data_IF_899967815491
#
_entry.id   IF_899967815491
#
_cell.length_a   1.000
_cell.length_b   1.000
_cell.length_c   1.000
_cell.angle_alpha   90.00
_cell.angle_beta   90.00
_cell.angle_gamma   90.00
#
_symmetry.space_group_name_H-M   'P 1'
#
loop_
_entity.id
_entity.type
_entity.pdbx_description
1 polymer ?
#
# COMPACT_ATOMS: atom_id res chain seq x y z
N UNK A 1 -37.10 8.74 4.19
CA UNK A 1 -36.29 9.75 4.30
C UNK A 1 -34.91 8.25 3.92
N UNK A 2 -34.47 8.58 2.80
CA UNK A 2 -33.77 7.24 2.36
C UNK A 2 -32.29 7.08 3.53
N UNK A 3 -32.34 6.00 4.25
CA UNK A 3 -30.78 5.55 4.72
C UNK A 3 -29.85 5.53 4.09
N UNK A 4 -30.17 5.04 2.78
CA UNK A 4 -29.38 4.50 1.69
C UNK A 4 -28.27 6.21 0.99
N UNK A 5 -29.17 7.06 0.78
CA UNK A 5 -28.43 8.24 0.56
C UNK A 5 -27.92 9.13 1.68
N UNK A 6 -28.42 8.96 2.67
CA UNK A 6 -27.21 9.21 4.17
C UNK A 6 -26.21 8.46 3.93
N UNK A 7 -25.90 6.96 4.17
CA UNK A 7 -24.99 6.31 3.82
C UNK A 7 -23.81 6.73 3.30
N UNK A 8 -24.48 6.38 2.18
CA UNK A 8 -23.42 6.81 0.52
C UNK A 8 -22.90 7.76 0.54
N UNK A 9 -23.74 9.09 1.25
CA UNK A 9 -23.30 10.40 1.80
C UNK A 9 -21.88 10.79 2.55
N UNK A 10 -22.15 9.81 3.55
CA UNK A 10 -20.80 9.55 4.25
C UNK A 10 -19.95 9.06 4.00
N UNK A 11 -20.07 7.62 3.47
CA UNK A 11 -18.62 6.92 2.46
C UNK A 11 -17.92 7.42 2.24
N UNK A 12 -18.75 9.01 0.78
CA UNK A 12 -18.23 9.36 0.19
C UNK A 12 -17.58 10.48 0.79
N UNK A 13 -17.95 11.44 1.90
CA UNK A 13 -17.57 12.88 2.67
C UNK A 13 -15.96 11.92 3.32
N UNK A 14 -15.94 10.77 4.20
CA UNK A 14 -15.09 10.22 4.82
C UNK A 14 -13.59 9.52 3.24
N UNK A 15 -14.45 8.95 2.28
CA UNK A 15 -13.29 9.15 1.22
C UNK A 15 -12.46 9.81 0.59
N UNK A 16 -13.06 11.30 0.41
CA UNK A 16 -12.68 12.42 0.49
C UNK A 16 -12.07 12.83 0.91
N UNK A 17 -12.06 12.78 2.20
CA UNK A 17 -10.98 13.24 3.63
C UNK A 17 -10.12 12.31 3.48
N UNK A 18 -10.07 10.62 3.47
CA UNK A 18 -8.71 10.03 3.57
C UNK A 18 -8.23 10.12 2.57
N UNK A 19 -8.88 10.25 1.36
CA UNK A 19 -7.87 10.50 -0.41
C UNK A 19 -7.26 11.89 0.11
N UNK A 20 -7.59 13.10 0.50
CA UNK A 20 -6.49 14.45 0.45
C UNK A 20 -5.55 14.08 1.95
N UNK A 21 -5.71 13.53 2.67
CA UNK A 21 -4.96 13.15 3.91
C UNK A 21 -3.53 12.02 3.17
N UNK A 22 -3.76 11.23 2.37
CA UNK A 22 -2.86 10.38 1.79
C UNK A 22 -2.19 11.08 0.53
N UNK A 23 -2.63 12.12 -0.19
CA UNK A 23 -2.38 12.96 -0.97
C UNK A 23 -0.96 13.82 -0.12
N UNK A 24 -1.71 14.43 0.45
CA UNK A 24 -0.39 14.80 1.66
C UNK A 24 0.64 14.36 1.99
N UNK A 25 0.50 12.85 2.84
CA UNK A 25 1.36 12.00 3.04
C UNK A 25 2.52 11.48 1.75
N UNK A 26 1.87 11.55 0.68
CA UNK A 26 2.53 11.46 -0.68
C UNK A 26 3.53 12.37 -1.04
N UNK A 27 2.85 13.52 -0.94
CA UNK A 27 4.01 14.69 -0.41
C UNK A 27 4.76 15.01 0.10
N UNK A 28 4.51 14.84 1.59
CA UNK A 28 5.40 14.30 2.47
C UNK A 28 6.46 13.68 2.32
N UNK A 29 6.17 12.25 1.84
CA UNK A 29 7.25 11.54 1.32
C UNK A 29 8.48 11.87 0.46
N UNK A 30 7.79 12.48 -0.32
CA UNK A 30 8.64 12.73 -2.30
C UNK A 30 9.57 13.71 -1.05
N UNK A 31 9.01 15.01 -0.39
CA UNK A 31 10.04 15.79 0.21
C UNK A 31 11.02 15.36 0.96
N UNK A 32 11.03 14.29 2.15
CA UNK A 32 11.87 13.39 3.00
C UNK A 32 12.82 12.42 2.05
N UNK A 33 12.51 11.92 0.82
CA UNK A 33 13.80 11.36 0.07
C UNK A 33 14.53 12.67 -0.77
N UNK A 34 13.71 13.79 -1.17
CA UNK A 34 14.51 14.91 -1.54
C UNK A 34 15.86 15.06 -0.77
N UNK A 35 15.38 15.10 0.93
CA UNK A 35 16.16 15.74 1.48
C UNK A 35 17.52 14.40 2.06
N UNK A 36 16.61 13.46 2.06
CA UNK A 36 17.86 12.07 2.35
C UNK A 36 18.89 11.93 0.98
N UNK A 37 18.45 12.42 -0.29
CA UNK A 37 19.47 12.38 -1.34
C UNK A 37 20.52 13.69 -1.12
N UNK A 38 19.79 15.14 -0.99
CA UNK A 38 20.38 16.19 -0.58
C UNK A 38 21.84 15.87 0.97
N UNK A 39 21.48 15.29 1.37
CA UNK A 39 22.08 15.28 2.93
C UNK A 39 23.26 13.64 2.42
N UNK A 40 22.76 13.39 1.63
CA UNK A 40 24.41 12.77 1.15
C UNK A 40 25.54 12.93 -0.08
N UNK A 41 24.59 13.95 -0.55
CA UNK A 41 25.66 14.60 -1.55
C UNK A 41 25.99 15.64 -1.30
N UNK A 42 25.96 16.18 -0.03
CA UNK A 42 27.06 17.24 1.03
C UNK A 42 27.22 16.98 2.50
N UNK A 43 26.90 15.31 2.88
CA UNK A 43 27.69 14.69 3.81
C UNK A 43 27.84 13.47 3.87
N UNK A 44 28.28 13.01 4.76
CA UNK A 44 29.59 11.94 5.16
C UNK A 44 29.05 10.63 4.26
N UNK A 45 29.65 9.90 3.21
CA UNK A 45 29.60 9.10 2.23
C UNK A 45 29.71 7.49 3.31
N UNK A 46 29.15 7.62 4.37
CA UNK A 46 28.97 6.26 5.15
C UNK A 46 27.38 5.73 5.48
N UNK A 47 26.68 6.25 5.20
CA UNK A 47 25.53 5.35 6.04
C UNK A 47 24.24 5.64 5.24
N UNK A 48 24.03 6.37 4.33
CA UNK A 48 22.89 7.10 4.13
C UNK A 48 22.14 6.16 2.65
N UNK A 49 22.61 5.52 1.86
CA UNK A 49 22.30 4.27 1.17
C UNK A 49 21.23 4.00 1.42
N UNK A 50 21.36 2.85 2.96
CA UNK A 50 20.24 1.85 3.08
C UNK A 50 19.20 3.15 3.97
N UNK A 51 19.29 4.03 4.01
CA UNK A 51 18.63 5.23 4.47
C UNK A 51 17.08 5.85 3.52
N UNK A 52 17.85 6.14 2.32
CA UNK A 52 17.16 6.07 0.77
C UNK A 52 16.05 5.14 0.58
N UNK A 53 16.82 4.27 0.74
CA UNK A 53 16.42 2.68 0.42
C UNK A 53 15.04 1.98 1.24
N UNK A 54 15.13 2.44 2.39
CA UNK A 54 13.99 2.84 3.01
C UNK A 54 12.72 3.63 3.19
N UNK A 55 13.19 5.07 3.24
CA UNK A 55 12.42 5.86 2.37
C UNK A 55 11.84 5.72 1.47
N UNK A 56 12.27 5.48 0.22
CA UNK A 56 11.72 4.89 -1.02
C UNK A 56 10.63 3.87 -0.98
N UNK A 57 11.34 2.56 -0.17
CA UNK A 57 10.48 1.56 0.36
C UNK A 57 8.86 2.20 0.75
N UNK A 58 8.89 3.04 1.88
CA UNK A 58 7.96 3.73 2.74
C UNK A 58 7.09 4.76 1.61
N UNK A 59 7.83 5.39 1.03
CA UNK A 59 6.86 6.06 -0.51
C UNK A 59 5.95 4.87 -1.50
N UNK A 60 6.51 3.65 -1.73
CA UNK A 60 6.08 3.04 -2.56
C UNK A 60 4.64 2.27 -2.07
N UNK A 61 5.31 2.38 -0.36
CA UNK A 61 3.70 1.49 0.26
C UNK A 61 2.98 2.59 0.30
N UNK A 62 3.08 4.20 0.61
CA UNK A 62 2.15 5.24 0.39
C UNK A 62 1.24 4.98 -0.83
N UNK A 63 1.94 5.05 -1.88
CA UNK A 63 1.24 5.03 -3.21
C UNK A 63 0.68 3.92 -3.76
N UNK A 64 0.94 3.00 -3.59
CA UNK A 64 0.06 1.77 -3.68
C UNK A 64 -1.41 2.21 -2.44
N UNK A 65 -1.21 2.57 -0.91
CA UNK A 65 -2.59 2.59 -0.25
C UNK A 65 -3.17 3.72 -1.00
N UNK A 66 -2.83 4.63 -1.56
CA UNK A 66 -3.44 5.74 -2.27
C UNK A 66 -4.10 5.21 -3.59
N UNK A 67 -3.55 4.15 -4.29
CA UNK A 67 -3.65 3.62 -5.64
C UNK A 67 -5.40 2.50 -5.10
N UNK A 68 -5.44 2.31 -4.14
CA UNK A 68 -6.35 1.57 -3.60
C UNK A 68 -7.46 2.41 -2.76
N UNK A 69 -6.84 3.39 -2.52
CA UNK A 69 -8.21 4.50 -1.99
C UNK A 69 -9.05 4.74 -3.37
N UNK A 70 -7.97 5.43 -4.61
CA UNK A 70 -8.56 6.02 -5.72
C UNK A 70 -9.56 4.66 -6.33
N UNK A 71 -8.70 3.49 -6.43
CA UNK A 71 -9.29 2.25 -7.33
C UNK A 71 -10.75 1.92 -6.34
N UNK A 72 -10.75 2.13 -5.37
CA UNK A 72 -12.30 2.02 -4.45
C UNK A 72 -13.38 3.24 -4.92
N UNK A 73 -12.64 4.15 -5.44
CA UNK A 73 -13.96 4.99 -5.87
C UNK A 73 -13.91 5.87 -7.23
N UNK A 74 -12.91 4.67 -8.42
CA UNK A 74 -13.41 4.81 -9.73
C UNK A 74 -14.62 3.72 -10.08
N UNK A 75 -15.08 2.45 -9.02
CA UNK A 75 -15.45 1.50 -9.30
C UNK A 75 -16.37 0.79 -8.63
N UNK A 76 -17.98 1.37 -8.79
CA UNK A 76 -19.06 1.26 -7.63
C UNK A 76 -19.26 -0.12 -7.92
N UNK A 77 -19.21 -0.97 -8.93
CA UNK A 77 -19.24 -2.53 -9.32
C UNK A 77 -17.59 -3.01 -9.07
N UNK A 78 -17.83 -3.77 -8.36
CA UNK A 78 -16.38 -4.87 -7.86
C UNK A 78 -16.19 -5.83 -8.86
N UNK A 79 -15.50 -6.32 -9.84
CA UNK A 79 -15.89 -7.64 -10.45
C UNK A 79 -14.27 -8.07 -9.91
N UNK A 80 -14.87 -9.29 -9.16
CA UNK A 80 -13.90 -10.07 -8.07
C UNK A 80 -12.33 -10.56 -8.82
N UNK A 81 -12.22 -10.73 -10.15
CA UNK A 81 -11.27 -11.06 -10.87
C UNK A 81 -10.50 -9.87 -10.99
N UNK A 82 -11.02 -8.37 -10.99
CA UNK A 82 -10.10 -7.26 -10.81
C UNK A 82 -9.11 -7.04 -9.59
N UNK A 83 -9.88 -7.56 -8.35
CA UNK A 83 -9.55 -7.18 -6.75
C UNK A 83 -8.66 -8.74 -6.60
N UNK A 84 -8.65 -9.54 -6.99
CA UNK A 84 -7.94 -11.02 -7.06
C UNK A 84 -6.58 -10.44 -7.43
N UNK A 85 -6.02 -9.65 -8.64
CA UNK A 85 -5.06 -9.00 -9.78
C UNK A 85 -4.57 -7.80 -8.68
N UNK A 86 -5.33 -7.07 -8.19
CA UNK A 86 -4.98 -5.78 -7.48
C UNK A 86 -4.40 -6.38 -5.81
N UNK A 87 -4.89 -7.33 -5.52
CA UNK A 87 -4.75 -8.24 -4.38
C UNK A 87 -3.05 -8.65 -4.24
N UNK A 88 -3.06 -9.37 -4.79
CA UNK A 88 -1.61 -10.38 -5.44
C UNK A 88 -0.38 -9.08 -5.73
N UNK A 89 -0.78 -8.17 -6.49
CA UNK A 89 -0.01 -6.88 -6.63
C UNK A 89 0.54 -6.03 -5.57
N UNK A 90 -0.15 -6.10 -4.39
CA UNK A 90 0.02 -5.35 -3.16
C UNK A 90 0.66 -6.09 -2.65
N UNK A 91 -0.01 -7.70 -2.36
CA UNK A 91 0.94 -8.32 -1.87
C UNK A 91 2.43 -8.83 -1.97
N UNK A 92 2.76 -8.80 -3.18
CA UNK A 92 4.40 -8.93 -3.67
C UNK A 92 4.89 -7.23 -3.68
N UNK A 93 4.20 -6.34 -3.55
CA UNK A 93 4.83 -5.19 -2.88
C UNK A 93 5.42 -4.89 -1.45
N UNK A 94 4.37 -6.00 -0.49
CA UNK A 94 4.91 -5.90 0.82
C UNK A 94 5.42 -6.42 1.15
N UNK A 95 6.26 -7.77 0.21
CA UNK A 95 6.89 -8.77 0.50
C UNK A 95 8.51 -7.97 0.01
N UNK A 96 8.40 -7.00 -1.08
CA UNK A 96 9.60 -6.77 -1.22
C UNK A 96 9.70 -5.34 -0.43
N UNK A 97 8.38 -4.87 0.15
CA UNK A 97 8.73 -3.44 1.52
C UNK A 97 9.24 -4.46 2.71
N UNK A 98 8.99 -5.60 2.87
CA UNK A 98 9.22 -6.22 4.06
C UNK A 98 11.22 -6.54 3.85
N UNK A 99 11.58 -7.28 2.60
CA UNK A 99 12.79 -7.80 2.34
C UNK A 99 13.43 -6.17 2.43
N UNK A 100 13.12 -5.11 1.71
CA UNK A 100 14.05 -4.30 1.98
C UNK A 100 14.24 -3.50 2.78
N UNK A 101 13.08 -3.04 3.89
CA UNK A 101 13.46 -2.26 5.33
C UNK A 101 14.18 -3.21 6.43
N UNK A 102 14.53 -4.44 6.24
CA UNK A 102 15.85 -4.83 6.88
C UNK A 102 14.77 -5.28 8.26
N UNK A 103 14.05 -5.29 8.63
CA UNK A 103 12.88 -5.56 9.45
C UNK A 103 13.24 -7.50 9.45
N UNK A 104 14.21 -8.00 9.77
CA UNK A 104 14.22 -9.45 10.24
C UNK A 104 13.90 -9.63 11.44
N UNK A 105 12.89 -9.17 12.00
CA UNK A 105 12.31 -9.77 13.01
C UNK A 105 11.64 -11.22 13.28
N UNK A 106 11.89 -11.85 13.65
CA UNK A 106 11.19 -13.58 13.21
C UNK A 106 9.83 -13.75 13.67
N UNK A 107 9.23 -12.39 13.92
CA UNK A 107 7.65 -12.17 13.87
C UNK A 107 6.72 -11.87 12.73
N UNK A 108 7.45 -11.03 12.53
CA UNK A 108 7.81 -10.27 10.63
C UNK A 108 7.60 -11.10 9.42
N UNK A 109 8.73 -11.91 9.44
CA UNK A 109 8.54 -12.83 8.56
C UNK A 109 7.43 -13.86 8.49
N UNK A 110 6.98 -14.76 10.07
CA UNK A 110 6.01 -15.79 10.16
C UNK A 110 4.83 -14.93 9.91
N UNK A 111 3.99 -13.95 10.22
CA UNK A 111 3.06 -12.65 9.85
C UNK A 111 3.19 -12.80 8.34
N UNK A 112 4.37 -12.33 7.54
CA UNK A 112 4.21 -12.48 5.97
C UNK A 112 3.90 -13.76 5.46
N UNK A 113 4.46 -14.83 6.11
CA UNK A 113 4.06 -16.22 5.83
C UNK A 113 3.12 -16.74 5.53
N UNK A 114 2.46 -16.33 6.60
CA UNK A 114 1.13 -16.71 7.15
C UNK A 114 -0.08 -16.16 6.34
N UNK A 115 0.36 -14.74 5.59
CA UNK A 115 -0.88 -14.14 5.35
C UNK A 115 -0.40 -14.17 3.22
N UNK A 116 0.53 -14.54 2.69
CA UNK A 116 0.98 -14.91 1.96
C UNK A 116 0.34 -16.31 1.48
N UNK A 117 0.11 -17.38 2.86
CA UNK A 117 -0.60 -18.56 2.85
C UNK A 117 -2.08 -18.69 2.47
N UNK A 118 -2.62 -17.81 3.58
CA UNK A 118 -3.65 -17.56 3.59
C UNK A 118 -4.15 -17.02 2.23
N UNK A 119 -3.53 -15.37 1.28
CA UNK A 119 -3.60 -15.15 0.06
C UNK A 119 -3.53 -16.49 -1.25
N UNK A 120 -2.74 -17.26 -1.05
CA UNK A 120 -2.68 -18.20 -2.04
C UNK A 120 -3.66 -19.52 -2.15
N UNK A 121 -4.57 -19.52 -0.54
CA UNK A 121 -5.30 -20.65 -0.73
C UNK A 121 -6.91 -19.68 -1.02
N UNK A 122 -7.43 -18.37 -0.60
CA UNK A 122 -8.37 -17.70 -1.54
C UNK A 122 -7.81 -17.27 -2.78
N UNK A 123 -6.47 -17.47 -3.82
CA UNK A 123 -6.40 -17.67 -4.89
C UNK A 123 -6.80 -18.20 -5.51
N UNK A 124 -6.59 -19.81 -4.89
CA UNK A 124 -6.81 -21.19 -4.97
C UNK A 124 -8.19 -21.55 -5.33
N UNK A 125 -8.89 -21.27 -4.48
CA UNK A 125 -10.09 -21.18 -4.26
C UNK A 125 -11.38 -20.77 -5.29
N UNK A 126 -10.70 -19.16 -5.36
CA UNK A 126 -11.07 -18.24 -6.46
C UNK A 126 -10.78 -18.84 -8.00
N UNK A 127 -10.21 -19.34 -8.32
CA UNK A 127 -9.77 -19.78 -9.52
C UNK A 127 -10.41 -21.55 -9.59
N UNK A 128 -10.30 -22.06 -8.81
CA UNK A 128 -10.97 -23.59 -8.62
C UNK A 128 -12.97 -23.65 -8.35
N UNK A 129 -13.47 -22.15 -7.74
CA UNK A 129 -14.72 -21.93 -8.18
C UNK A 129 -15.01 -20.50 -8.58
N UNK A 130 -15.31 -20.43 -9.87
CA UNK A 130 -15.36 -19.10 -10.57
C UNK A 130 -16.99 -18.83 -10.21
N UNK A 131 -17.40 -17.63 -10.07
CA UNK A 131 -18.86 -17.47 -10.00
C UNK A 131 -19.68 -17.42 -10.94
#
# INVERSE_FOLDING_TARGET
>A
MDQNKIFKKIIDLITIIILYILLLALLAGVINILLDIKSILFGTLGGGFGQIVSSVLTIFVLIDLFKTFVDFREHEEIRITYVTDATILIVMREIAAGVYAQRFDYQFILGLSILLLTLGIIRALAVKYPP
#
